data_IF_146301658386
#
_entry.id   IF_146301658386
#
_cell.length_a   1.000
_cell.length_b   1.000
_cell.length_c   1.000
_cell.angle_alpha   90.00
_cell.angle_beta   90.00
_cell.angle_gamma   90.00
#
_symmetry.space_group_name_H-M   'P 1'
#
loop_
_entity.id
_entity.type
_entity.pdbx_description
1 polymer ?
#
# COMPACT_ATOMS: atom_id res chain seq x y z
N UNK A 1 12.78 -51.96 42.24
CA UNK A 1 12.84 -53.77 42.89
C UNK A 1 11.18 -54.23 41.31
N UNK A 2 11.20 -54.29 40.37
CA UNK A 2 10.31 -55.33 39.61
C UNK A 2 9.32 -54.50 38.90
N UNK A 3 9.51 -54.07 37.98
CA UNK A 3 8.19 -53.98 36.62
C UNK A 3 7.57 -55.49 36.36
N UNK A 4 6.50 -55.54 35.79
CA UNK A 4 5.50 -55.71 35.16
C UNK A 4 4.28 -55.73 34.88
N UNK A 5 3.79 -54.80 34.63
CA UNK A 5 3.29 -55.23 32.53
C UNK A 5 1.89 -55.48 32.20
N UNK A 6 1.21 -54.30 31.77
CA UNK A 6 0.85 -54.58 30.41
C UNK A 6 -0.45 -55.07 30.39
N UNK A 7 -1.78 -53.69 29.31
CA UNK A 7 -2.89 -54.09 28.56
C UNK A 7 -3.30 -54.59 28.83
N UNK A 8 -4.81 -54.03 28.99
CA UNK A 8 -6.31 -53.94 28.25
C UNK A 8 -6.74 -52.53 28.11
N UNK A 9 -6.69 -52.46 26.31
CA UNK A 9 -7.34 -51.04 25.65
C UNK A 9 -8.63 -51.24 26.12
N UNK A 10 -9.55 -50.70 26.13
CA UNK A 10 -10.63 -49.88 25.42
C UNK A 10 -10.94 -48.74 25.15
N UNK A 11 -10.88 -48.09 24.29
CA UNK A 11 -11.18 -47.29 23.80
C UNK A 11 -12.38 -46.73 23.30
N UNK A 12 -13.21 -45.67 24.24
CA UNK A 12 -14.85 -44.96 23.55
C UNK A 12 -15.01 -43.47 23.00
N UNK A 13 -14.63 -43.40 21.82
CA UNK A 13 -15.51 -42.89 21.50
C UNK A 13 -15.58 -40.87 22.02
N UNK A 14 -15.26 -40.28 22.20
CA UNK A 14 -15.53 -38.94 22.59
C UNK A 14 -15.53 -37.80 21.45
N UNK A 15 -16.82 -37.20 20.76
CA UNK A 15 -17.20 -35.92 19.77
C UNK A 15 -16.06 -35.19 19.40
N UNK A 16 -15.84 -35.40 18.23
CA UNK A 16 -15.47 -33.89 17.67
C UNK A 16 -16.32 -33.19 17.59
N UNK A 17 -16.24 -32.15 18.27
CA UNK A 17 -17.16 -30.84 17.37
C UNK A 17 -16.12 -30.03 16.82
N UNK A 18 -16.86 -30.55 15.73
CA UNK A 18 -16.30 -29.63 14.03
C UNK A 18 -17.55 -28.11 14.79
N UNK A 19 -16.89 -27.23 15.09
CA UNK A 19 -17.09 -25.99 15.36
C UNK A 19 -16.86 -25.04 14.02
N UNK A 20 -18.14 -25.27 12.85
CA UNK A 20 -18.05 -24.97 11.79
C UNK A 20 -17.60 -23.10 11.65
N UNK A 21 -16.63 -23.28 10.99
CA UNK A 21 -16.07 -21.52 11.19
C UNK A 21 -17.41 -21.39 9.53
N UNK A 22 -18.03 -20.19 10.73
CA UNK A 22 -18.99 -19.13 9.44
C UNK A 22 -18.14 -18.50 8.80
N UNK A 23 -17.36 -18.91 7.82
CA UNK A 23 -17.11 -17.71 7.10
C UNK A 23 -17.83 -16.73 6.21
N UNK A 24 -18.05 -15.84 7.17
CA UNK A 24 -18.76 -14.83 6.57
C UNK A 24 -17.86 -14.42 5.18
N UNK A 25 -18.45 -15.02 3.91
CA UNK A 25 -18.25 -14.10 2.74
C UNK A 25 -18.71 -13.07 2.65
N UNK A 26 -18.35 -11.98 3.09
CA UNK A 26 -19.13 -10.72 3.01
C UNK A 26 -19.16 -10.48 1.68
N UNK A 27 -20.13 -9.67 0.65
CA UNK A 27 -20.26 -9.83 -0.93
C UNK A 27 -19.21 -8.72 -0.82
N UNK A 28 -17.97 -8.92 -0.49
CA UNK A 28 -17.06 -7.48 -1.15
C UNK A 28 -16.41 -7.93 -2.31
N UNK A 29 -16.23 -6.98 -3.16
CA UNK A 29 -15.79 -7.33 -4.47
C UNK A 29 -14.02 -8.22 -3.95
N UNK A 30 -13.58 -8.59 -4.58
CA UNK A 30 -12.13 -9.60 -4.48
C UNK A 30 -11.19 -8.86 -5.22
N UNK A 31 -10.40 -8.59 -4.38
CA UNK A 31 -8.88 -7.15 -5.10
C UNK A 31 -8.37 -8.02 -6.20
N UNK A 32 -8.78 -7.28 -7.05
CA UNK A 32 -7.90 -7.96 -8.43
C UNK A 32 -6.58 -7.19 -8.97
N UNK A 33 -6.10 -7.46 -9.78
CA UNK A 33 -4.67 -6.96 -9.98
C UNK A 33 -5.18 -5.48 -11.14
N UNK A 34 -4.31 -4.75 -10.62
CA UNK A 34 -4.43 -3.62 -11.42
C UNK A 34 -4.17 -3.86 -13.19
N UNK A 35 -4.56 -3.72 -14.39
CA UNK A 35 -4.61 -3.70 -15.79
C UNK A 35 -3.03 -3.15 -15.99
N UNK A 36 -2.70 -1.70 -15.44
CA UNK A 36 -1.12 -1.12 -15.94
C UNK A 36 -0.86 -0.38 -14.23
N UNK A 37 0.39 -0.24 -14.34
CA UNK A 37 1.59 0.40 -13.17
C UNK A 37 1.90 1.59 -14.26
N UNK A 38 2.16 3.21 -14.10
CA UNK A 38 2.83 3.67 -15.04
C UNK A 38 3.19 5.22 -14.04
N UNK A 39 4.04 5.87 -14.63
CA UNK A 39 4.47 6.88 -14.28
C UNK A 39 3.23 7.88 -14.04
N UNK A 40 2.86 8.94 -13.42
CA UNK A 40 1.90 10.05 -13.05
C UNK A 40 1.67 10.70 -14.13
N UNK A 41 0.39 10.99 -14.63
CA UNK A 41 0.46 11.81 -15.63
C UNK A 41 0.14 13.45 -15.18
N UNK A 42 0.02 13.92 -14.47
CA UNK A 42 0.06 14.74 -13.57
C UNK A 42 1.36 15.92 -14.42
N UNK A 43 2.42 15.44 -14.63
CA UNK A 43 3.46 16.05 -15.26
C UNK A 43 4.31 16.57 -13.89
N UNK A 44 4.27 16.37 -12.55
CA UNK A 44 5.14 16.95 -11.73
C UNK A 44 6.59 16.55 -11.12
N UNK A 45 6.72 17.32 -10.76
CA UNK A 45 8.25 16.82 -10.03
C UNK A 45 8.06 16.88 -8.39
N UNK A 46 8.05 15.50 -8.20
CA UNK A 46 7.27 15.46 -6.68
C UNK A 46 8.64 15.73 -6.03
N UNK A 47 10.13 15.78 -6.16
CA UNK A 47 10.89 15.53 -5.27
C UNK A 47 11.95 16.53 -5.36
N UNK A 48 11.97 17.21 -6.10
CA UNK A 48 12.33 18.81 -5.85
C UNK A 48 13.57 18.28 -7.18
N UNK A 49 13.43 16.89 -7.98
CA UNK A 49 14.94 16.94 -8.82
C UNK A 49 14.15 16.21 -10.15
N UNK A 50 14.80 17.21 -11.31
CA UNK A 50 14.17 17.62 -12.23
C UNK A 50 14.17 16.02 -13.28
N UNK A 51 15.06 15.24 -12.96
CA UNK A 51 15.48 13.80 -13.51
C UNK A 51 13.73 12.79 -13.20
N UNK A 52 12.92 13.48 -12.16
CA UNK A 52 12.07 12.55 -11.50
C UNK A 52 10.68 12.69 -12.38
N UNK A 53 10.89 13.57 -13.16
CA UNK A 53 10.03 14.02 -14.15
C UNK A 53 9.75 12.76 -15.12
N UNK A 54 8.63 12.11 -14.44
CA UNK A 54 8.20 10.62 -15.63
C UNK A 54 9.11 9.35 -15.29
N UNK A 55 9.40 9.63 -13.75
CA UNK A 55 9.47 8.45 -12.94
C UNK A 55 8.71 8.18 -12.21
N UNK A 56 8.48 6.70 -11.71
CA UNK A 56 7.26 6.37 -10.21
C UNK A 56 8.38 6.54 -9.33
N UNK A 57 8.16 7.22 -8.33
CA UNK A 57 8.42 7.70 -7.41
C UNK A 57 7.53 6.95 -5.83
N UNK A 58 8.40 6.46 -4.51
CA UNK A 58 8.23 6.51 -3.61
C UNK A 58 9.30 6.68 -3.10
N UNK A 59 8.97 7.09 -0.86
CA UNK A 59 10.32 7.41 -0.69
C UNK A 59 9.58 8.45 0.44
N UNK A 60 10.78 8.71 1.52
CA UNK A 60 10.52 9.38 2.49
C UNK A 60 12.45 9.65 2.62
N UNK A 61 12.79 11.45 2.40
CA UNK A 61 13.86 11.65 2.81
C UNK A 61 14.31 12.76 2.10
N UNK A 62 15.49 12.86 1.32
CA UNK A 62 15.96 14.24 1.00
C UNK A 62 16.99 13.56 -0.73
N UNK A 63 16.83 12.57 -0.37
CA UNK A 63 18.08 11.60 -1.18
C UNK A 63 17.71 10.38 -1.53
N UNK A 64 18.08 10.37 -2.98
CA UNK A 64 18.00 9.28 -3.85
C UNK A 64 18.69 7.86 -3.09
N UNK A 65 17.97 6.72 -3.17
CA UNK A 65 18.56 5.51 -2.45
C UNK A 65 17.47 4.26 -2.52
N UNK A 66 17.94 3.32 -1.87
CA UNK A 66 17.07 1.87 -1.57
C UNK A 66 16.16 2.46 -0.28
N UNK A 67 16.68 3.26 0.33
CA UNK A 67 16.77 3.59 2.05
C UNK A 67 15.82 4.69 2.62
N UNK A 68 15.42 5.72 1.17
CA UNK A 68 14.60 7.06 1.39
C UNK A 68 13.76 6.95 -0.24
N UNK A 69 14.61 7.82 -1.17
CA UNK A 69 13.41 8.22 -2.29
C UNK A 69 14.01 7.07 -2.85
N UNK A 70 13.09 6.09 -3.87
CA UNK A 70 13.30 5.50 -5.26
C UNK A 70 12.71 5.35 -6.07
N UNK A 71 13.17 5.02 -7.51
CA UNK A 71 12.72 5.16 -8.74
C UNK A 71 12.33 3.81 -9.02
N UNK A 72 11.34 3.04 -8.87
CA UNK A 72 10.98 1.69 -9.51
C UNK A 72 10.69 1.98 -10.63
N UNK A 73 11.13 0.90 -11.15
CA UNK A 73 10.06 0.70 -12.43
C UNK A 73 8.53 0.10 -12.55
N UNK A 74 8.16 0.08 -13.71
CA UNK A 74 6.37 -0.42 -14.03
C UNK A 74 5.69 -1.72 -13.23
N UNK A 75 7.30 -2.34 -13.60
CA UNK A 75 7.23 -4.09 -13.22
C UNK A 75 7.90 -4.06 -12.18
N UNK A 76 8.28 -3.29 -11.02
CA UNK A 76 8.53 -3.36 -9.74
C UNK A 76 7.83 -2.97 -8.95
N UNK A 77 6.37 -2.67 -9.27
CA UNK A 77 5.50 -1.94 -8.46
C UNK A 77 4.02 -2.86 -8.88
N UNK A 78 2.91 -3.58 -7.97
CA UNK A 78 2.15 -3.86 -7.97
C UNK A 78 1.26 -3.43 -7.30
N UNK A 79 -0.12 -3.33 -7.99
CA UNK A 79 -1.36 -2.31 -7.28
C UNK A 79 -2.39 -3.42 -7.57
N UNK A 80 -3.41 -3.57 -6.60
CA UNK A 80 -4.48 -4.57 -6.51
C UNK A 80 -5.38 -3.28 -5.91
N UNK A 81 -6.82 -3.54 -6.82
CA UNK A 81 -7.93 -2.70 -6.89
C UNK A 81 -9.14 -4.03 -6.52
N UNK A 82 -9.42 -2.80 -5.76
CA UNK A 82 -11.13 -3.12 -4.90
C UNK A 82 -12.14 -2.51 -5.33
N UNK A 83 -13.17 -3.19 -5.81
CA UNK A 83 -14.40 -2.34 -6.34
C UNK A 83 -14.32 -1.83 -7.21
N UNK A 84 -15.23 -0.79 -8.07
CA UNK A 84 -15.13 -0.21 -9.22
C UNK A 84 -15.79 1.40 -8.99
N UNK A 85 -15.44 2.19 -9.94
CA UNK A 85 -16.01 3.68 -10.20
C UNK A 85 -15.89 4.41 -8.51
N UNK A 86 -16.82 5.29 -8.06
CA UNK A 86 -16.92 5.42 -6.33
C UNK A 86 -16.47 4.76 -5.14
N UNK A 87 -16.35 3.32 -5.41
CA UNK A 87 -16.35 2.43 -4.81
C UNK A 87 -14.88 1.72 -4.90
N UNK A 88 -13.82 2.38 -5.39
CA UNK A 88 -12.66 1.76 -5.98
C UNK A 88 -11.87 2.64 -4.30
N UNK A 89 -11.08 1.06 -4.13
CA UNK A 89 -9.90 1.18 -3.34
C UNK A 89 -8.47 0.65 -4.33
N UNK A 90 -7.35 0.95 -4.44
CA UNK A 90 -6.04 1.23 -4.74
C UNK A 90 -4.98 0.56 -3.39
N UNK A 91 -4.28 -0.81 -3.63
CA UNK A 91 -3.52 -0.69 -2.62
C UNK A 91 -2.56 -0.93 -3.72
N UNK A 92 -1.23 -0.26 -3.18
CA UNK A 92 -0.14 -0.27 -4.12
C UNK A 92 1.29 -0.70 -3.16
N UNK A 93 1.79 -1.79 -3.66
CA UNK A 93 3.30 -2.04 -3.07
C UNK A 93 4.27 -2.06 -3.88
N UNK A 94 5.29 -1.28 -3.60
CA UNK A 94 6.71 -0.89 -4.44
C UNK A 94 7.55 -1.67 -3.69
N UNK A 95 9.34 -1.96 -3.75
CA UNK A 95 10.28 -2.53 -3.75
C UNK A 95 10.54 -2.02 -2.40
N UNK A 96 11.82 -2.05 -1.31
CA UNK A 96 11.39 -1.41 -0.34
C UNK A 96 10.68 -1.52 0.78
N UNK A 97 9.71 -2.31 0.98
CA UNK A 97 8.79 -2.18 1.83
C UNK A 97 7.53 -1.58 1.28
N UNK A 98 7.45 -0.26 0.78
CA UNK A 98 6.67 0.71 0.30
C UNK A 98 5.20 -0.12 0.06
N UNK A 99 4.02 0.39 1.19
CA UNK A 99 3.09 0.57 0.55
C UNK A 99 2.31 1.39 0.55
N UNK A 100 1.10 1.80 -0.08
CA UNK A 100 0.26 3.14 -0.21
C UNK A 100 -0.90 2.35 -0.53
N UNK A 101 -2.23 3.40 0.57
CA UNK A 101 -3.85 2.75 0.05
C UNK A 101 -4.24 4.04 -0.12
N UNK A 102 -5.12 4.07 -1.04
CA UNK A 102 -5.50 5.36 -1.55
C UNK A 102 -7.03 4.56 -1.86
N UNK A 103 -8.35 5.67 -1.22
CA UNK A 103 -10.18 5.18 -1.74
C UNK A 103 -10.45 6.35 -2.16
N UNK A 104 -11.27 5.91 -3.50
CA UNK A 104 -11.85 7.08 -4.02
C UNK A 104 -12.75 7.87 -3.39
N UNK A 105 -12.29 9.73 -3.52
CA UNK A 105 -12.32 10.76 -3.40
C UNK A 105 -11.72 11.01 -2.02
N UNK A 106 -10.81 10.10 -1.59
CA UNK A 106 -9.93 10.55 -0.42
C UNK A 106 -9.62 11.50 -0.50
N UNK A 107 -9.06 12.39 0.18
CA UNK A 107 -7.76 13.34 0.15
C UNK A 107 -6.60 12.88 1.10
N UNK A 108 -7.05 11.56 1.83
CA UNK A 108 -6.17 10.83 2.56
C UNK A 108 -5.44 9.69 2.00
N UNK A 109 -4.22 9.27 2.18
CA UNK A 109 -3.24 8.44 2.07
C UNK A 109 -2.85 7.42 2.98
N UNK A 110 -2.72 6.57 3.26
CA UNK A 110 -2.26 5.64 4.15
C UNK A 110 -0.78 5.26 3.44
N UNK A 111 0.17 5.60 4.18
CA UNK A 111 1.40 5.09 3.68
C UNK A 111 2.37 4.19 5.03
N UNK A 112 3.22 3.13 4.49
CA UNK A 112 3.71 2.48 5.41
C UNK A 112 5.08 1.93 4.49
N UNK A 113 5.83 1.33 5.57
CA UNK A 113 7.51 1.17 4.96
C UNK A 113 7.76 -0.08 5.62
N UNK A 114 7.40 -1.63 5.49
CA UNK A 114 7.94 -2.22 6.29
C UNK A 114 9.58 -2.88 6.41
N UNK A 115 10.42 -2.65 5.63
CA UNK A 115 11.83 -2.33 5.90
C UNK A 115 12.58 -1.60 6.67
N UNK A 116 11.77 -0.21 6.52
CA UNK A 116 11.96 0.74 7.59
C UNK A 116 11.26 0.61 9.20
N UNK A 117 10.84 -0.53 8.87
CA UNK A 117 9.88 -0.48 10.93
C UNK A 117 8.93 0.89 10.78
N UNK A 118 8.63 1.82 9.76
CA UNK A 118 7.54 2.15 9.80
C UNK A 118 6.08 1.92 9.98
N UNK A 119 5.45 2.27 10.90
CA UNK A 119 4.32 1.92 11.04
C UNK A 119 3.46 2.48 9.59
N UNK A 120 1.92 1.80 9.54
CA UNK A 120 1.18 2.24 8.57
C UNK A 120 0.54 3.95 9.20
N UNK A 121 0.78 4.60 8.62
CA UNK A 121 0.09 6.64 9.02
C UNK A 121 -0.79 6.98 7.63
N UNK A 122 -1.31 7.88 8.19
CA UNK A 122 -2.57 8.70 7.05
C UNK A 122 -0.93 10.11 6.78
N UNK A 123 -1.43 10.56 5.78
CA UNK A 123 -0.89 11.59 5.18
C UNK A 123 -1.94 12.70 4.74
N UNK A 124 -2.41 13.53 4.78
CA UNK A 124 -3.24 14.59 4.32
C UNK A 124 -2.88 15.32 3.03
N UNK A 125 -3.38 15.11 1.51
CA UNK A 125 -3.29 15.34 0.44
C UNK A 125 -3.10 16.71 0.34
N UNK A 126 -4.41 16.93 1.05
CA UNK A 126 -4.52 18.65 0.58
C UNK A 126 -3.67 19.75 1.24
N UNK A 127 -3.10 19.30 1.64
CA UNK A 127 -1.85 19.74 2.19
C UNK A 127 -0.58 19.84 1.41
N UNK A 128 -0.60 19.29 0.48
CA UNK A 128 0.33 18.94 -0.40
C UNK A 128 1.34 19.93 -0.94
N UNK A 129 2.34 19.70 -0.44
CA UNK A 129 3.56 21.14 -0.61
C UNK A 129 4.22 21.01 -2.07
N UNK A 130 3.46 20.38 -2.95
CA UNK A 130 3.38 20.80 -4.65
C UNK A 130 2.60 20.99 -4.83
N UNK A 131 2.69 21.59 -6.23
CA UNK A 131 1.57 22.63 -7.24
C UNK A 131 1.07 21.73 -8.21
N UNK A 132 0.39 20.42 -7.62
CA UNK A 132 -0.27 19.79 -8.58
C UNK A 132 -1.77 20.02 -8.46
N UNK A 133 -2.56 20.53 -9.55
CA UNK A 133 -4.00 20.84 -9.44
C UNK A 133 -4.46 19.82 -8.49
N UNK A 134 -4.13 18.35 -8.72
CA UNK A 134 -4.58 17.35 -7.90
C UNK A 134 -3.93 16.70 -7.36
N UNK A 135 -3.48 16.83 -6.28
CA UNK A 135 -2.38 15.71 -5.98
C UNK A 135 -2.45 14.38 -5.66
N UNK A 136 -4.54 13.86 -5.81
CA UNK A 136 -4.76 12.81 -5.61
C UNK A 136 -5.83 13.00 -6.92
N UNK A 137 -5.93 12.26 -7.80
CA UNK A 137 -6.90 12.25 -8.80
C UNK A 137 -7.09 11.14 -10.06
N UNK A 138 -9.10 11.02 -9.39
CA UNK A 138 -9.85 9.84 -9.49
C UNK A 138 -10.61 10.55 -10.76
N UNK A 139 -10.26 11.44 -11.68
CA UNK A 139 -11.42 12.23 -12.55
C UNK A 139 -11.84 10.71 -13.50
N UNK A 140 -10.57 10.18 -13.74
CA UNK A 140 -10.96 9.13 -14.90
C UNK A 140 -11.75 7.98 -14.13
N UNK A 141 -12.67 7.41 -14.50
CA UNK A 141 -13.09 5.94 -14.24
C UNK A 141 -12.48 4.50 -13.93
N UNK A 142 -12.29 4.23 -13.13
CA UNK A 142 -11.09 3.03 -12.47
C UNK A 142 -9.98 3.42 -12.67
N UNK A 143 -9.45 4.51 -13.03
CA UNK A 143 -8.10 5.36 -12.77
C UNK A 143 -7.42 5.96 -11.58
N UNK A 144 -6.85 5.57 -10.90
CA UNK A 144 -5.63 6.64 -9.82
C UNK A 144 -4.74 7.26 -10.67
N UNK A 145 -4.31 8.65 -10.85
CA UNK A 145 -3.07 9.17 -10.47
C UNK A 145 -2.68 10.37 -9.18
N UNK A 146 -1.33 9.47 -8.62
CA UNK A 146 -1.23 10.02 -7.66
C UNK A 146 0.46 11.30 -8.04
N UNK A 147 0.28 11.92 -7.69
CA UNK A 147 1.70 12.91 -7.32
C UNK A 147 1.55 14.10 -6.21
N UNK A 148 2.15 13.52 -5.72
CA UNK A 148 1.85 14.21 -3.58
C UNK A 148 3.48 14.58 -3.66
N UNK A 149 3.90 15.28 -2.40
CA UNK A 149 4.52 15.27 -1.82
C UNK A 149 4.44 16.14 -0.28
N UNK A 150 4.09 15.18 0.96
CA UNK A 150 3.42 16.05 1.69
C UNK A 150 4.39 15.95 3.22
N UNK A 151 4.28 16.07 4.47
CA UNK A 151 5.01 15.68 5.66
C UNK A 151 4.75 14.83 5.94
N UNK A 152 5.73 14.55 6.76
CA UNK A 152 5.74 13.43 7.29
C UNK A 152 5.11 12.73 8.10
N UNK A 153 4.34 11.66 8.82
CA UNK A 153 3.21 11.48 9.87
C UNK A 153 4.47 11.61 11.21
N UNK A 154 3.14 12.01 12.11
CA UNK A 154 3.84 12.36 13.44
C UNK A 154 4.40 11.21 13.78
N UNK A 155 3.86 10.35 13.52
CA UNK A 155 4.32 8.50 14.22
C UNK A 155 6.04 8.20 14.09
N UNK A 156 5.84 8.46 12.80
CA UNK A 156 7.81 8.78 12.15
C UNK A 156 8.36 8.66 12.92
N UNK A 157 9.57 8.06 13.36
CA UNK A 157 10.82 8.25 13.81
C UNK A 157 11.32 9.42 13.06
N UNK A 158 12.46 10.32 13.11
CA UNK A 158 13.35 11.44 12.89
C UNK A 158 14.50 10.76 12.03
N UNK A 159 14.39 9.60 11.54
CA UNK A 159 16.15 8.70 11.16
C UNK A 159 16.36 9.67 9.95
N UNK A 160 15.50 9.99 9.12
CA UNK A 160 15.62 10.64 7.74
C UNK A 160 14.90 12.27 7.72
N UNK A 161 15.34 13.50 7.17
CA UNK A 161 14.43 14.39 6.89
C UNK A 161 13.62 14.30 6.16
N UNK A 162 12.79 15.73 5.66
CA UNK A 162 11.75 15.60 3.98
C UNK A 162 10.84 14.92 4.24
N UNK A 163 10.27 14.88 3.41
CA UNK A 163 8.71 15.09 2.50
C UNK A 163 8.68 13.06 2.61
N UNK A 164 7.28 13.16 2.55
CA UNK A 164 6.95 11.61 2.12
C UNK A 164 6.30 12.35 0.42
N UNK A 165 7.12 11.49 -0.64
CA UNK A 165 7.10 11.29 -2.24
C UNK A 165 5.91 10.36 -2.66
N UNK A 166 5.12 10.46 -3.57
CA UNK A 166 4.36 9.23 -3.89
C UNK A 166 4.38 9.89 -5.14
N UNK A 167 4.62 9.67 -6.51
CA UNK A 167 3.95 9.72 -7.71
C UNK A 167 3.48 8.38 -8.48
N UNK A 168 2.88 8.13 -9.36
CA UNK A 168 2.43 6.81 -9.69
C UNK A 168 0.92 6.93 -10.58
N UNK A 169 0.81 6.57 -11.68
CA UNK A 169 -0.44 6.29 -12.15
C UNK A 169 -0.77 4.39 -11.92
N UNK A 170 -2.10 4.27 -12.08
CA UNK A 170 -2.94 2.81 -11.39
C UNK A 170 -4.35 3.07 -12.73
N UNK A 171 -4.02 2.15 -13.64
CA UNK A 171 -5.10 1.83 -14.07
C UNK A 171 -5.66 -0.11 -13.92
N UNK A 172 -6.91 0.49 -13.11
CA UNK A 172 -7.88 -0.94 -12.79
C UNK A 172 -8.87 -1.19 -13.70
N UNK A 173 -9.11 -0.74 -15.23
CA UNK A 173 -9.92 -1.20 -15.57
C UNK A 173 -10.12 -2.61 -16.39
#
# INVERSE_FOLDING_TARGET
MFVTDQLRRAALAGAALASGLAVLTGCGDQPRAAAAVSTSFSGQVVTGTSTDLGSIVFGWGDTHSDTEITTPRPDEVTARCTGHGHDLAVEITAAHGWTIRAAYGSPVLTVANTDQQLPAAEIDTTTALIAAPEPVDWSEPDQLDIAVAADRPDEWSSEHSGRVYVSVHVDCR
#
